data_IF_479556188671
#
_entry.id   IF_479556188671
#
_cell.length_a   1.000
_cell.length_b   1.000
_cell.length_c   1.000
_cell.angle_alpha   90.00
_cell.angle_beta   90.00
_cell.angle_gamma   90.00
#
_symmetry.space_group_name_H-M   'P 1'
#
loop_
_entity.id
_entity.type
_entity.pdbx_description
1 polymer ?
#
# COMPACT_ATOMS: atom_id res chain seq x y z
N UNK A 1 -15.89 -15.36 29.96
CA UNK A 1 -15.62 -14.85 28.78
C UNK A 1 -16.81 -15.12 28.11
N UNK A 2 -17.54 -14.31 27.40
CA UNK A 2 -18.66 -14.04 26.74
C UNK A 2 -18.52 -14.07 25.73
N UNK A 3 -19.67 -14.28 24.90
CA UNK A 3 -19.89 -14.42 23.31
C UNK A 3 -19.10 -13.24 22.51
N UNK A 4 -19.66 -11.64 23.00
CA UNK A 4 -19.09 -10.70 22.70
C UNK A 4 -17.41 -10.77 23.17
N UNK A 5 -16.80 -11.40 23.79
CA UNK A 5 -15.59 -11.27 24.03
C UNK A 5 -14.85 -12.43 22.95
N UNK A 6 -15.46 -13.84 22.57
CA UNK A 6 -14.93 -14.25 21.69
C UNK A 6 -15.15 -13.81 20.43
N UNK A 7 -16.14 -12.76 19.99
CA UNK A 7 -16.21 -12.37 18.95
C UNK A 7 -15.11 -11.51 18.50
N UNK A 8 -14.72 -10.72 19.29
CA UNK A 8 -14.19 -9.39 19.33
C UNK A 8 -12.41 -9.99 19.10
N UNK A 9 -12.07 -11.21 20.16
CA UNK A 9 -10.80 -12.09 20.07
C UNK A 9 -10.79 -12.66 18.68
N UNK A 10 -11.97 -13.31 17.94
CA UNK A 10 -11.60 -13.67 16.48
C UNK A 10 -11.62 -12.84 15.24
N UNK A 11 -11.98 -11.73 16.14
CA UNK A 11 -11.63 -10.69 14.36
C UNK A 11 -10.62 -9.69 14.82
N UNK A 12 -10.29 -10.04 15.59
CA UNK A 12 -8.45 -9.44 16.12
C UNK A 12 -7.42 -10.75 15.08
N UNK A 13 -7.60 -11.71 15.62
CA UNK A 13 -7.07 -12.86 15.16
C UNK A 13 -6.53 -13.10 13.66
N UNK A 14 -7.88 -12.81 12.86
CA UNK A 14 -8.68 -13.12 11.45
C UNK A 14 -7.60 -11.19 10.35
N UNK A 15 -7.93 -10.51 11.65
CA UNK A 15 -7.12 -9.19 11.14
C UNK A 15 -5.52 -9.63 10.88
N UNK A 16 -5.04 -9.56 12.35
CA UNK A 16 -3.53 -9.97 12.17
C UNK A 16 -2.92 -10.87 11.20
N UNK A 17 -3.74 -12.54 11.18
CA UNK A 17 -3.12 -13.18 9.83
C UNK A 17 -3.75 -12.02 8.56
N UNK A 18 -4.73 -11.63 8.43
CA UNK A 18 -4.53 -11.02 6.68
C UNK A 18 -3.18 -10.03 6.69
N UNK A 19 -2.79 -8.86 7.81
CA UNK A 19 -1.71 -7.80 7.92
C UNK A 19 -1.10 -8.81 7.59
N UNK A 20 -0.12 -10.25 8.69
CA UNK A 20 0.88 -10.79 8.10
C UNK A 20 1.16 -11.19 6.63
N UNK A 21 0.17 -11.95 6.34
CA UNK A 21 -0.36 -12.40 4.63
C UNK A 21 0.19 -11.12 3.63
N UNK A 22 -0.32 -9.97 3.97
CA UNK A 22 -0.17 -8.99 3.29
C UNK A 22 1.44 -8.34 3.36
N UNK A 23 2.05 -8.48 4.57
CA UNK A 23 3.38 -8.11 4.89
C UNK A 23 4.36 -9.15 3.89
N UNK A 24 3.79 -10.61 3.85
CA UNK A 24 4.71 -11.87 3.60
C UNK A 24 4.58 -11.62 2.29
N UNK A 25 3.91 -10.84 1.61
CA UNK A 25 3.52 -10.88 -0.29
C UNK A 25 4.19 -9.53 -0.61
N UNK A 26 4.51 -9.04 0.12
CA UNK A 26 5.36 -7.59 -0.42
C UNK A 26 5.93 -8.22 -1.29
N UNK A 27 6.68 -7.12 -2.19
CA UNK A 27 7.86 -7.84 -3.30
C UNK A 27 8.89 -6.46 -3.42
N UNK A 28 8.77 -5.61 -2.11
CA UNK A 28 10.02 -5.01 -1.76
C UNK A 28 9.56 -4.39 -0.20
N UNK A 29 10.61 -4.00 0.89
CA UNK A 29 10.25 -3.69 2.11
C UNK A 29 9.51 -3.04 2.60
N UNK A 30 8.75 -2.97 3.58
CA UNK A 30 7.65 -2.16 4.28
C UNK A 30 7.76 -0.34 4.02
N UNK A 31 9.10 -0.14 4.40
CA UNK A 31 9.68 1.50 4.23
C UNK A 31 9.60 1.45 2.69
N UNK A 32 9.65 1.23 2.29
CA UNK A 32 10.31 1.31 0.48
C UNK A 32 8.52 2.00 -0.30
N UNK A 33 7.75 0.52 0.37
CA UNK A 33 6.14 0.92 0.32
C UNK A 33 5.73 2.32 1.19
N UNK A 34 5.90 2.41 2.00
CA UNK A 34 5.84 3.75 3.07
C UNK A 34 6.01 4.77 2.05
N UNK A 35 7.35 4.64 1.47
CA UNK A 35 7.96 6.34 0.80
C UNK A 35 7.79 6.31 -0.12
N UNK A 36 7.09 5.43 -1.35
CA UNK A 36 6.64 5.55 -2.35
C UNK A 36 5.19 6.38 -2.02
N UNK A 37 4.36 6.14 -1.38
CA UNK A 37 3.01 7.01 -1.22
C UNK A 37 3.45 8.25 -1.28
N UNK A 38 3.71 8.90 -0.03
CA UNK A 38 4.46 10.00 -0.78
C UNK A 38 4.82 10.51 -1.76
N UNK A 39 5.54 10.17 -1.85
CA UNK A 39 6.17 10.46 -3.37
C UNK A 39 5.50 10.52 -4.65
N UNK A 40 4.22 9.60 -4.21
CA UNK A 40 2.70 9.64 -5.73
C UNK A 40 2.00 10.73 -5.27
N UNK A 41 2.15 11.11 -4.21
CA UNK A 41 0.77 12.19 -3.53
C UNK A 41 1.36 13.38 -3.62
N UNK A 42 1.74 14.05 -4.83
CA UNK A 42 1.77 15.56 -4.73
C UNK A 42 0.42 16.28 -4.69
N UNK A 43 0.87 17.36 -4.50
CA UNK A 43 -0.29 19.04 -4.13
C UNK A 43 0.03 20.14 -5.29
N UNK A 44 -0.53 20.82 -6.21
CA UNK A 44 -1.64 19.72 -7.02
C UNK A 44 -1.22 18.68 -7.39
N UNK A 45 -1.86 17.42 -7.38
CA UNK A 45 -1.88 16.51 -8.03
C UNK A 45 -1.96 16.66 -9.45
N UNK A 46 -1.10 16.05 -10.18
CA UNK A 46 -0.99 15.69 -11.81
C UNK A 46 -2.26 15.07 -12.23
N UNK A 47 -2.33 15.34 -13.78
CA UNK A 47 -3.10 14.43 -14.40
C UNK A 47 -2.81 13.59 -14.49
N UNK A 48 -3.94 12.39 -14.51
CA UNK A 48 -3.56 10.87 -14.15
C UNK A 48 -3.26 10.39 -15.67
N UNK A 49 -2.03 9.58 -15.92
CA UNK A 49 -1.14 9.57 -17.38
C UNK A 49 -1.84 8.03 -17.70
N UNK A 50 -2.74 7.71 -16.67
CA UNK A 50 -2.97 6.07 -16.47
C UNK A 50 -1.56 4.71 -16.97
N UNK A 51 -0.88 5.17 -16.72
CA UNK A 51 0.93 4.70 -16.05
C UNK A 51 1.56 4.68 -15.03
N UNK A 52 2.23 3.93 -14.88
CA UNK A 52 2.84 3.48 -13.40
C UNK A 52 4.03 4.45 -13.87
N UNK A 53 4.36 5.52 -14.37
CA UNK A 53 5.73 6.09 -14.95
C UNK A 53 6.42 6.83 -12.98
N UNK A 54 5.87 7.59 -12.88
CA UNK A 54 6.26 7.83 -11.46
C UNK A 54 6.61 6.78 -10.44
N UNK A 55 6.15 5.81 -10.39
CA UNK A 55 6.68 4.36 -9.46
C UNK A 55 7.94 3.45 -9.99
N UNK A 56 7.65 3.55 -11.40
CA UNK A 56 9.14 3.18 -11.91
C UNK A 56 10.41 3.77 -11.87
N UNK A 57 10.14 5.06 -12.08
CA UNK A 57 10.96 5.96 -11.48
C UNK A 57 11.30 5.95 -10.26
N UNK A 58 10.64 6.06 -9.40
CA UNK A 58 10.85 6.01 -7.48
C UNK A 58 11.59 4.67 -7.55
N UNK A 59 10.98 3.08 -8.02
CA UNK A 59 11.39 1.66 -7.92
C UNK A 59 13.00 1.79 -8.49
N UNK A 60 13.39 2.46 -9.55
CA UNK A 60 14.40 2.16 -10.34
C UNK A 60 15.88 3.35 -9.63
N UNK A 61 15.33 4.16 -8.86
CA UNK A 61 16.02 4.98 -8.35
C UNK A 61 16.76 4.52 -6.84
N UNK A 62 16.01 3.36 -6.66
CA UNK A 62 16.38 2.80 -5.03
C UNK A 62 16.90 1.09 -5.68
N UNK A 63 17.65 0.74 -6.88
CA UNK A 63 17.73 -0.41 -7.67
C UNK A 63 17.04 -1.46 -7.05
N UNK A 64 15.63 -1.22 -7.28
CA UNK A 64 14.26 -2.62 -7.43
C UNK A 64 13.82 -2.27 -8.82
N UNK A 65 13.46 -3.98 -9.36
CA UNK A 65 12.83 -4.34 -10.64
C UNK A 65 11.40 -3.65 -10.36
N UNK A 66 10.73 -3.02 -11.23
CA UNK A 66 9.35 -2.45 -11.57
C UNK A 66 8.86 -3.68 -11.90
N UNK A 67 8.84 -5.14 -12.88
CA UNK A 67 8.72 -6.10 -13.29
C UNK A 67 8.27 -7.20 -11.91
N UNK A 68 9.01 -6.33 -11.06
CA UNK A 68 8.19 -7.77 -9.32
C UNK A 68 7.58 -6.83 -8.97
N UNK A 69 7.66 -5.41 -8.79
CA UNK A 69 6.36 -4.78 -7.80
C UNK A 69 5.31 -4.41 -8.46
N UNK A 70 5.27 -3.57 -9.81
CA UNK A 70 4.12 -3.51 -10.59
C UNK A 70 2.46 -4.78 -10.47
N UNK A 71 3.41 -6.13 -10.86
CA UNK A 71 2.08 -6.68 -10.71
C UNK A 71 0.99 -6.84 -9.29
N UNK A 72 1.97 -7.23 -8.28
CA UNK A 72 1.64 -6.71 -7.14
C UNK A 72 0.65 -5.57 -6.57
N UNK A 73 0.77 -4.53 -7.12
CA UNK A 73 0.46 -3.16 -7.22
C UNK A 73 -1.05 -3.39 -7.69
N UNK A 74 -1.13 -4.11 -8.80
CA UNK A 74 -2.04 -4.54 -9.84
C UNK A 74 -2.93 -5.32 -9.26
N UNK A 75 -2.46 -6.13 -8.61
CA UNK A 75 -3.24 -7.26 -7.50
C UNK A 75 -4.19 -6.85 -6.58
N UNK A 76 -3.62 -5.51 -5.91
CA UNK A 76 -4.21 -4.71 -5.14
C UNK A 76 -4.63 -3.31 -5.19
N UNK A 77 -4.96 -3.42 -7.16
CA UNK A 77 -6.19 -2.49 -7.45
C UNK A 77 -5.00 -1.49 -8.07
N UNK A 78 -3.79 -0.93 -7.91
CA UNK A 78 -3.00 -0.24 -7.91
C UNK A 78 -2.55 -0.46 -9.51
N UNK A 79 -3.57 0.20 -11.09
CA UNK A 79 -3.48 0.61 -12.29
C UNK A 79 -2.20 1.47 -12.86
N UNK A 80 -2.45 2.69 -11.53
CA UNK A 80 -2.17 4.20 -12.43
C UNK A 80 -1.27 3.85 -11.01
N UNK A 81 -0.78 4.94 -10.87
CA UNK A 81 0.64 6.01 -10.06
C UNK A 81 -0.90 6.22 -9.14
N UNK A 82 -2.10 6.94 -9.21
CA UNK A 82 -3.11 7.22 -8.94
C UNK A 82 -3.56 6.78 -8.04
N UNK A 83 -3.68 5.20 -8.71
CA UNK A 83 -5.11 4.15 -7.73
C UNK A 83 -3.85 3.67 -7.16
N UNK A 84 -2.31 3.54 -7.04
CA UNK A 84 -1.61 3.44 -5.96
C UNK A 84 -2.01 4.09 -4.58
N UNK A 85 -2.15 4.98 -4.83
CA UNK A 85 -2.53 6.35 -3.87
C UNK A 85 -4.29 6.03 -3.11
N UNK A 86 -4.76 5.51 -4.12
CA UNK A 86 -6.62 5.25 -4.05
C UNK A 86 -7.02 4.04 -3.36
N UNK A 87 -6.18 3.05 -3.97
CA UNK A 87 -6.64 1.73 -3.99
C UNK A 87 -5.76 1.20 -2.86
N UNK A 88 -4.09 0.82 -3.17
CA UNK A 88 -3.42 -0.18 -2.51
C UNK A 88 -3.23 0.46 -1.39
N UNK A 89 -3.37 1.97 -0.66
CA UNK A 89 -3.36 2.55 0.11
C UNK A 89 -4.56 1.89 1.06
N UNK A 90 -5.81 2.00 0.65
CA UNK A 90 -6.52 1.06 1.52
C UNK A 90 -6.30 -0.58 2.18
N UNK A 91 -5.45 -1.29 1.22
CA UNK A 91 -4.67 -2.41 1.94
C UNK A 91 -3.92 -1.96 2.90
N UNK A 92 -3.09 -1.20 2.95
CA UNK A 92 -1.39 -0.93 3.04
C UNK A 92 -1.40 0.17 4.33
N UNK A 93 -2.43 1.00 4.15
CA UNK A 93 -2.27 2.30 5.22
C UNK A 93 -2.19 2.05 6.87
N UNK A 94 -2.36 1.37 7.07
CA UNK A 94 -3.00 0.65 8.60
C UNK A 94 -1.40 0.17 8.81
N UNK A 95 -0.78 -0.53 8.30
CA UNK A 95 0.25 -1.19 7.85
C UNK A 95 1.43 -0.10 8.32
N UNK A 96 1.36 0.61 6.86
CA UNK A 96 3.16 1.54 6.63
C UNK A 96 2.82 2.75 7.55
N UNK A 97 1.62 3.02 8.62
CA UNK A 97 1.37 4.17 9.60
C UNK A 97 0.99 5.62 8.16
N UNK A 98 1.10 5.82 7.10
CA UNK A 98 0.45 7.12 6.63
C UNK A 98 -0.76 6.74 5.80
N UNK A 99 -1.53 7.60 6.05
CA UNK A 99 -2.97 8.04 6.30
C UNK A 99 -3.11 9.19 5.41
N UNK A 100 -4.22 9.38 4.13
CA UNK A 100 -4.45 9.86 3.43
C UNK A 100 -4.69 11.72 3.79
N UNK A 101 -5.43 11.33 4.76
CA UNK A 101 -6.37 12.66 5.49
C UNK A 101 -5.78 12.81 7.04
N UNK A 102 -4.52 12.91 7.20
CA UNK A 102 -3.90 13.31 8.36
C UNK A 102 -3.51 15.18 7.53
N UNK A 103 -3.99 15.75 8.18
CA UNK A 103 -3.60 17.05 7.95
C UNK A 103 -2.80 17.41 9.28
N UNK A 104 -1.52 17.54 8.90
CA UNK A 104 -0.53 18.11 9.85
C UNK A 104 -1.50 19.48 10.40
#
# INVERSE_FOLDING_TARGET
>A
MTSDDRKRELKAQVRAAERQRLLDSLPMDITTLKDLLPFLNKDPAPPCSHTHQETIEFLRSRDIDPAVVIPWLKENGGFCDCEVIYNVYDAVGDLVGWHLDRKT
#
